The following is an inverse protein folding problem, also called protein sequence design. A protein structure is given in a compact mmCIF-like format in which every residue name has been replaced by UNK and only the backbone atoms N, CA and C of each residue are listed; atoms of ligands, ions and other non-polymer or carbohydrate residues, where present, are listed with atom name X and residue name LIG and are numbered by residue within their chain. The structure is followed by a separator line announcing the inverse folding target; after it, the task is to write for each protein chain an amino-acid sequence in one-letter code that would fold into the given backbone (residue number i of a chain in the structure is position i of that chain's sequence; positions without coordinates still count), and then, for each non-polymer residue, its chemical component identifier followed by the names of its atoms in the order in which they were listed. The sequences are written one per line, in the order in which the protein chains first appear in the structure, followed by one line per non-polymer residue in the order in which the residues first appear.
data_IF_291044720647
#
_entry.id   IF_291044720647
#
_cell.length_a   1.000
_cell.length_b   1.000
_cell.length_c   1.000
_cell.angle_alpha   90.00
_cell.angle_beta   90.00
_cell.angle_gamma   90.00
#
_symmetry.space_group_name_H-M   'P 1'
#
loop_
_entity.id
_entity.type
_entity.pdbx_description
1 polymer ?
#
# COMPACT_ATOMS: atom_id res chain seq x y z
N UNK A 1 -32.98 15.10 -0.59
CA UNK A 1 -32.06 15.39 -0.06
C UNK A 1 -31.86 15.23 1.43
N UNK A 2 -33.29 14.51 2.43
CA UNK A 2 -33.08 13.28 3.19
C UNK A 2 -32.10 12.14 3.35
N UNK A 3 -31.86 11.70 1.47
CA UNK A 3 -31.01 10.09 1.84
C UNK A 3 -29.38 10.43 1.97
N UNK A 4 -28.93 11.87 1.44
CA UNK A 4 -27.52 12.58 1.46
C UNK A 4 -27.45 12.67 2.60
N UNK A 5 -28.54 13.19 3.57
CA UNK A 5 -28.23 13.20 5.45
C UNK A 5 -28.06 12.26 6.03
N UNK A 6 -28.63 11.36 5.51
CA UNK A 6 -28.12 9.94 5.96
C UNK A 6 -27.41 9.26 5.92
N UNK A 7 -26.64 8.89 5.08
CA UNK A 7 -25.27 8.90 4.29
C UNK A 7 -24.36 9.40 5.10
N UNK A 8 -24.49 10.93 5.24
CA UNK A 8 -23.38 11.80 6.05
C UNK A 8 -23.17 11.54 7.43
N UNK A 9 -24.79 11.04 8.45
CA UNK A 9 -24.39 10.93 9.48
C UNK A 9 -23.87 9.33 9.67
N UNK A 10 -24.17 8.33 8.68
CA UNK A 10 -23.22 7.11 9.30
C UNK A 10 -22.09 6.87 8.82
N UNK A 11 -21.62 7.61 7.86
CA UNK A 11 -20.16 8.14 7.69
C UNK A 11 -19.54 8.78 9.00
N UNK A 12 -20.08 9.40 9.44
CA UNK A 12 -19.43 10.12 10.58
C UNK A 12 -19.47 9.49 11.85
N UNK A 13 -20.26 8.46 11.91
CA UNK A 13 -20.61 7.46 13.03
C UNK A 13 -19.29 6.51 12.63
N UNK A 14 -19.31 5.80 11.18
CA UNK A 14 -18.05 5.28 11.05
C UNK A 14 -16.84 5.57 11.24
N UNK A 15 -16.37 7.01 10.91
CA UNK A 15 -15.36 7.69 11.30
C UNK A 15 -14.78 7.90 12.60
N UNK A 16 -15.91 7.91 13.47
CA UNK A 16 -15.35 8.00 15.14
C UNK A 16 -15.34 6.34 15.65
N UNK A 17 -15.03 5.43 14.88
CA UNK A 17 -14.92 4.45 15.41
C UNK A 17 -13.37 4.10 15.72
N UNK A 18 -12.80 3.02 16.53
CA UNK A 18 -11.27 3.03 17.02
C UNK A 18 -10.66 2.66 15.64
N UNK A 19 -11.71 1.41 15.08
CA UNK A 19 -10.63 0.96 13.74
C UNK A 19 -10.36 1.56 12.38
N UNK A 20 -11.23 3.10 12.62
CA UNK A 20 -10.84 3.41 11.23
C UNK A 20 -10.49 5.32 11.66
N UNK A 21 -9.65 5.17 12.98
CA UNK A 21 -8.60 5.83 13.59
C UNK A 21 -7.80 6.02 12.77
N UNK A 22 -6.58 7.26 12.56
CA UNK A 22 -5.53 7.51 11.74
C UNK A 22 -4.41 6.84 12.30
N UNK A 23 -4.56 6.10 13.60
CA UNK A 23 -3.11 5.10 14.06
C UNK A 23 -3.06 3.61 13.70
N UNK A 24 -3.94 3.16 13.62
CA UNK A 24 -4.53 2.22 13.11
C UNK A 24 -4.50 1.89 11.59
N UNK A 25 -4.25 2.84 10.76
CA UNK A 25 -4.45 2.75 9.17
C UNK A 25 -3.16 2.96 8.95
N UNK A 26 -2.07 4.17 10.03
CA UNK A 26 -0.73 4.39 9.80
C UNK A 26 -0.01 3.08 10.23
N UNK A 27 -0.45 1.96 11.29
CA UNK A 27 0.00 1.25 11.58
C UNK A 27 0.24 -0.01 10.32
N UNK A 28 -1.43 -0.09 9.85
CA UNK A 28 -1.37 -1.12 8.70
C UNK A 28 -1.04 -0.62 7.18
N UNK A 29 -0.41 0.73 7.08
CA UNK A 29 -0.07 1.10 6.16
C UNK A 29 1.93 0.67 6.04
N UNK A 30 2.25 0.38 7.63
CA UNK A 30 4.02 0.32 7.88
C UNK A 30 3.85 -0.97 7.82
N UNK A 31 2.64 -1.44 8.35
CA UNK A 31 3.66 -3.23 7.87
C UNK A 31 3.11 -3.59 6.94
N UNK A 32 2.40 -3.22 5.92
CA UNK A 32 2.45 -3.25 4.51
C UNK A 32 3.52 -2.83 3.51
N UNK A 33 3.64 -1.49 4.39
CA UNK A 33 4.95 -1.14 3.29
C UNK A 33 6.15 -2.34 3.46
N UNK A 34 6.53 -2.76 4.77
CA UNK A 34 7.26 -3.87 5.04
C UNK A 34 7.24 -4.83 4.37
N UNK A 35 5.73 -5.57 3.86
CA UNK A 35 5.65 -6.78 3.83
C UNK A 35 5.92 -6.52 1.94
N UNK A 36 5.58 -5.18 1.58
CA UNK A 36 5.43 -4.82 -0.26
C UNK A 36 7.68 -5.55 -0.46
N UNK A 37 8.15 -4.11 0.89
CA UNK A 37 9.40 -4.56 0.54
C UNK A 37 10.44 -5.31 0.26
N UNK A 38 9.65 -6.30 1.12
CA UNK A 38 10.44 -7.68 1.31
C UNK A 38 9.91 -8.64 0.13
N UNK A 39 8.60 -9.09 -0.29
CA UNK A 39 8.33 -9.16 -1.36
C UNK A 39 8.77 -8.83 -3.28
N UNK A 40 8.88 -7.58 -2.97
CA UNK A 40 9.86 -7.15 -4.00
C UNK A 40 11.30 -7.15 -4.23
N UNK A 41 12.20 -6.99 -2.87
CA UNK A 41 13.43 -7.23 -2.99
C UNK A 41 13.66 -8.77 -3.33
N UNK A 42 13.21 -9.94 -2.47
CA UNK A 42 12.77 -11.42 -3.11
C UNK A 42 12.68 -11.49 -4.57
N UNK A 43 11.68 -11.03 -5.18
CA UNK A 43 11.44 -10.99 -6.44
C UNK A 43 11.94 -10.39 -7.44
N UNK A 44 12.91 -9.14 -6.87
CA UNK A 44 13.77 -9.07 -7.87
C UNK A 44 15.25 -9.81 -7.70
N UNK A 45 15.24 -10.53 -7.05
CA UNK A 45 16.28 -11.39 -6.31
C UNK A 45 16.19 -12.58 -7.14
N UNK A 46 14.78 -13.21 -7.31
CA UNK A 46 13.87 -14.59 -8.46
C UNK A 46 14.14 -14.01 -9.54
N UNK A 47 13.86 -12.89 -9.59
CA UNK A 47 14.18 -12.61 -11.61
C UNK A 47 15.35 -12.53 -11.83
N UNK A 48 16.38 -11.86 -11.09
CA UNK A 48 17.82 -12.11 -11.56
C UNK A 48 18.28 -13.64 -11.60
N UNK A 49 17.94 -14.12 -11.09
CA UNK A 49 17.86 -15.94 -11.18
C UNK A 49 17.96 -16.12 -12.24
N UNK A 50 16.65 -15.82 -12.53
CA UNK A 50 15.66 -16.50 -14.13
C UNK A 50 16.93 -16.00 -15.41
N UNK A 51 16.95 -14.38 -15.37
CA UNK A 51 17.43 -13.52 -16.23
C UNK A 51 18.52 -12.96 -15.78
N UNK A 52 19.97 -13.66 -15.57
CA UNK A 52 21.04 -12.73 -15.03
C UNK A 52 21.40 -12.18 -16.23
N UNK A 53 22.14 -11.13 -15.54
CA UNK A 53 22.43 -9.74 -16.57
C UNK A 53 23.89 -9.68 -16.60
N UNK A 54 24.97 -9.54 -17.37
CA UNK A 54 26.27 -9.53 -17.41
C UNK A 54 27.12 -8.82 -16.64
N UNK A 55 26.54 -7.91 -16.29
CA UNK A 55 27.63 -7.13 -15.25
C UNK A 55 26.94 -6.82 -13.76
N UNK A 56 26.25 -8.35 -13.38
CA UNK A 56 25.61 -8.56 -12.42
C UNK A 56 25.91 -9.73 -12.38
N UNK A 57 26.67 -11.00 -11.64
CA UNK A 57 26.84 -11.91 -11.34
C UNK A 57 25.87 -12.36 -10.35
N UNK A 58 25.07 -12.87 -10.24
CA UNK A 58 24.06 -13.46 -9.13
C UNK A 58 24.44 -14.83 -9.26
N UNK A 59 25.25 -15.54 -8.05
CA UNK A 59 25.95 -16.88 -7.76
C UNK A 59 24.33 -17.89 -7.93
N UNK A 60 23.80 -19.19 -8.07
CA UNK A 60 23.41 -19.84 -7.79
C UNK A 60 23.18 -20.38 -6.79
N UNK A 61 24.26 -20.25 -6.11
CA UNK A 61 24.95 -21.15 -4.74
C UNK A 61 25.46 -19.78 -3.57
N UNK A 62 24.87 -20.38 -2.35
CA UNK A 62 23.93 -22.18 -1.97
C UNK A 62 22.45 -21.86 -2.41
N UNK A 63 21.91 -23.26 -2.89
CA UNK A 63 20.45 -22.90 -3.07
C UNK A 63 19.84 -22.89 -1.73
N UNK A 64 19.97 -23.22 -0.55
CA UNK A 64 19.45 -22.62 0.68
C UNK A 64 19.10 -21.09 0.34
N UNK A 65 19.87 -20.13 -0.07
CA UNK A 65 19.49 -18.74 -0.27
C UNK A 65 18.21 -18.66 -1.07
N UNK A 66 18.07 -19.09 -1.86
CA UNK A 66 16.80 -19.35 -3.16
C UNK A 66 16.00 -19.76 -2.25
N UNK A 67 16.08 -21.11 -1.13
CA UNK A 67 14.97 -21.57 -0.75
C UNK A 67 14.48 -20.36 0.25
N UNK A 68 15.41 -19.54 0.91
CA UNK A 68 14.71 -18.55 2.46
C UNK A 68 14.31 -17.14 1.61
N UNK A 69 14.71 -17.10 0.25
CA UNK A 69 14.14 -15.56 -0.18
C UNK A 69 12.57 -15.65 -1.05
N UNK A 70 12.33 -17.40 -1.77
CA UNK A 70 11.55 -17.97 -1.91
C UNK A 70 10.59 -18.16 -0.84
N UNK A 71 10.74 -18.75 0.33
CA UNK A 71 9.86 -18.87 1.44
C UNK A 71 9.43 -17.91 2.08
N UNK A 72 10.05 -16.88 2.23
CA UNK A 72 10.39 -15.31 2.40
C UNK A 72 9.12 -14.61 1.61
N UNK A 73 9.18 -14.72 0.29
CA UNK A 73 8.46 -14.24 -0.56
C UNK A 73 7.01 -14.02 -0.48
N UNK A 74 7.15 -15.88 0.00
CA UNK A 74 5.42 -16.64 -0.26
C UNK A 74 4.92 -16.45 0.73
N UNK A 75 5.54 -16.67 1.93
CA UNK A 75 5.06 -16.35 3.15
C UNK A 75 4.46 -14.71 3.88
N UNK A 76 5.17 -13.86 3.15
CA UNK A 76 4.96 -12.49 3.47
C UNK A 76 3.93 -12.31 2.38
N UNK A 77 4.05 -12.35 1.51
CA UNK A 77 2.74 -12.18 0.23
C UNK A 77 1.17 -12.70 1.03
N UNK A 78 1.52 -14.09 1.39
CA UNK A 78 0.29 -14.43 2.36
C UNK A 78 0.01 -13.38 3.42
N UNK A 79 0.77 -13.34 4.20
CA UNK A 79 1.20 -12.36 5.77
C UNK A 79 -0.03 -10.75 5.07
N UNK A 80 0.35 -10.54 3.95
CA UNK A 80 0.13 -8.92 3.29
C UNK A 80 -1.24 -9.03 3.01
N UNK A 81 -1.67 -10.56 2.39
CA UNK A 81 -3.13 -10.55 2.04
C UNK A 81 -4.47 -9.68 3.53
N UNK A 82 -4.43 -10.31 4.57
CA UNK A 82 -4.85 -10.09 5.74
C UNK A 82 -4.33 -8.39 5.89
N UNK A 83 -3.22 -8.34 6.10
CA UNK A 83 -3.19 -6.45 6.41
C UNK A 83 -3.88 -6.06 5.13
N UNK A 84 -3.99 -6.08 4.02
CA UNK A 84 -4.51 -5.33 2.93
C UNK A 84 -6.08 -5.32 2.84
N UNK A 85 -6.46 -6.15 3.68
CA UNK A 85 -8.00 -6.05 3.65
C UNK A 85 -8.38 -5.62 4.97
N UNK A 86 -7.57 -5.20 5.84
CA UNK A 86 -7.58 -4.52 7.25
C UNK A 86 -7.01 -3.23 7.00
N UNK A 87 -6.25 -2.66 5.63
CA UNK A 87 -6.10 -1.68 5.57
C UNK A 87 -6.98 -1.05 4.82
N UNK A 88 -7.82 -1.30 3.71
CA UNK A 88 -8.82 -1.17 2.93
C UNK A 88 -9.87 -1.04 3.80
N UNK A 89 -10.16 -2.19 4.61
CA UNK A 89 -11.74 -1.95 5.77
C UNK A 89 -11.58 -0.54 6.60
N UNK A 90 -10.30 -0.14 7.24
CA UNK A 90 -10.11 1.08 7.67
C UNK A 90 -9.91 2.24 6.94
N UNK A 91 -9.53 2.22 6.19
CA UNK A 91 -9.64 3.33 5.03
C UNK A 91 -10.72 3.71 4.36
N UNK A 92 -11.69 2.72 4.33
CA UNK A 92 -12.71 2.90 3.11
C UNK A 92 -14.12 4.05 3.34
N UNK A 93 -13.61 4.60 4.86
CA UNK A 93 -15.37 5.33 5.00
C UNK A 93 -14.83 6.79 4.44
N UNK A 94 -13.12 7.25 4.37
CA UNK A 94 -12.43 7.67 3.79
C UNK A 94 -12.64 8.14 1.65
N UNK A 95 -13.02 7.15 1.73
CA UNK A 95 -13.30 7.10 -0.15
C UNK A 95 -14.37 7.90 -0.29
N UNK A 96 -15.45 8.18 0.45
CA UNK A 96 -17.00 8.81 0.50
C UNK A 96 -16.77 10.10 0.75
N UNK A 97 -15.66 10.10 1.53
CA UNK A 97 -16.06 11.80 2.34
C UNK A 97 -16.21 12.79 1.02
N UNK A 98 -17.18 13.71 1.08
CA UNK A 98 -17.71 15.09 0.93
C UNK A 98 -16.80 16.21 0.95
N UNK A 99 -16.88 17.29 -0.11
CA UNK A 99 -16.61 17.09 -1.76
C UNK A 99 -15.76 15.80 -1.69
N UNK A 100 -15.43 15.22 -2.85
CA UNK A 100 -14.62 14.61 -3.45
C UNK A 100 -13.29 14.59 -3.77
N UNK A 101 -13.00 15.40 -4.02
CA UNK A 101 -11.83 16.38 -4.73
C UNK A 101 -11.92 18.08 -3.82
N UNK A 102 -11.02 18.61 -3.44
CA UNK A 102 -11.19 19.98 -2.42
C UNK A 102 -10.40 20.96 -3.66
N UNK A 103 -9.28 20.14 -4.56
CA UNK A 103 -8.48 20.78 -5.46
C UNK A 103 -7.57 20.10 -6.28
N UNK A 104 -7.12 20.54 -7.15
CA UNK A 104 -5.89 19.99 -8.05
C UNK A 104 -4.57 18.70 -7.68
N UNK A 105 -4.53 19.33 -6.47
CA UNK A 105 -3.44 18.74 -5.46
C UNK A 105 -4.43 17.44 -4.86
N UNK A 106 -5.67 17.53 -4.19
CA UNK A 106 -5.99 16.78 -3.85
C UNK A 106 -6.85 15.60 -4.64
N UNK A 107 -6.75 15.81 -6.25
CA UNK A 107 -7.30 15.77 -7.35
C UNK A 107 -6.01 14.04 -7.72
N UNK A 108 -4.74 14.71 -7.69
CA UNK A 108 -3.72 13.96 -8.00
C UNK A 108 -3.28 13.13 -7.24
N UNK A 109 -3.69 12.96 -5.78
CA UNK A 109 -3.10 12.62 -5.01
C UNK A 109 -4.11 11.43 -4.36
N UNK A 110 -5.30 11.58 -5.11
CA UNK A 110 -6.90 10.45 -5.18
C UNK A 110 -6.03 9.73 -6.67
N UNK A 111 -5.50 10.15 -7.52
CA UNK A 111 -5.38 9.46 -8.53
C UNK A 111 -3.84 8.63 -8.08
N UNK A 112 -2.93 8.99 -7.74
CA UNK A 112 -1.88 8.42 -7.35
C UNK A 112 -2.22 6.76 -6.95
N UNK A 113 -3.37 6.98 -6.13
CA UNK A 113 -3.63 5.63 -5.13
C UNK A 113 -4.45 4.55 -6.08
N UNK A 114 -4.75 5.03 -7.29
CA UNK A 114 -5.03 3.94 -8.20
C UNK A 114 -3.83 2.76 -8.83
N UNK A 115 -2.84 3.34 -9.17
CA UNK A 115 -2.02 2.13 -9.02
C UNK A 115 -1.51 1.68 -7.61
N UNK A 116 -1.94 2.09 -7.25
CA UNK A 116 -1.00 1.70 -5.36
C UNK A 116 -1.91 0.28 -5.12
N UNK A 117 -3.36 0.59 -4.97
CA UNK A 117 -4.44 -0.32 -4.62
C UNK A 117 -4.74 -1.15 -5.81
N UNK A 118 -4.39 -1.01 -7.16
CA UNK A 118 -5.11 -1.85 -8.00
C UNK A 118 -3.87 -2.96 -8.22
N UNK A 119 -2.82 -2.09 -7.90
CA UNK A 119 -1.65 -2.90 -8.25
C UNK A 119 -1.50 -3.90 -6.80
N UNK A 120 -1.48 -3.60 -5.85
CA UNK A 120 -1.20 -4.19 -4.76
C UNK A 120 -2.69 -5.54 -4.90
N UNK A 121 -3.91 -5.15 -5.15
CA UNK A 121 -4.77 -5.95 -5.45
C UNK A 121 -4.13 -7.35 -6.50
N UNK A 122 -3.60 -6.43 -7.49
CA UNK A 122 -3.14 -7.71 -8.63
C UNK A 122 -2.48 -8.28 -7.90
N UNK A 123 -1.26 -7.94 -7.11
CA UNK A 123 0.03 -8.58 -6.61
C UNK A 123 -0.27 -9.61 -5.92
N UNK A 124 -1.60 -9.74 -4.91
CA UNK A 124 -1.49 -10.23 -3.95
C UNK A 124 -2.78 -11.58 -4.96
N UNK A 125 -3.32 -11.17 -5.54
CA UNK A 125 -4.16 -11.98 -6.56
C UNK A 125 -3.63 -12.97 -7.43
N UNK A 126 -2.75 -12.83 -8.23
CA UNK A 126 -1.89 -12.83 -8.94
C UNK A 126 -1.07 -14.20 -8.42
N UNK A 127 -0.27 -13.74 -7.76
CA UNK A 127 0.72 -14.51 -6.35
C UNK A 127 0.33 -15.67 -5.70
N UNK A 128 -1.11 -15.05 -4.94
CA UNK A 128 -2.17 -16.45 -4.53
C UNK A 128 -1.92 -17.18 -5.44
N UNK A 129 -2.55 -17.26 -6.51
CA UNK A 129 -3.70 -17.52 -7.84
C UNK A 129 -1.98 -18.60 -8.40
N UNK A 130 -0.93 -18.11 -8.24
CA UNK A 130 0.16 -18.92 -9.28
C UNK A 130 0.26 -19.64 -7.94
N UNK A 131 0.67 -19.43 -6.82
CA UNK A 131 1.10 -21.09 -5.82
C UNK A 131 0.05 -21.37 -5.80
N UNK A 132 -1.00 -21.36 -6.14
CA UNK A 132 -2.28 -22.55 -6.35
C UNK A 132 -2.33 -23.08 -7.76
N UNK A 133 -1.45 -22.81 -8.68
CA UNK A 133 -1.17 -23.06 -10.18
C UNK A 133 -2.53 -22.79 -10.79
N UNK A 134 -3.69 -21.83 -10.25
CA UNK A 134 -4.61 -21.44 -10.81
C UNK A 134 -4.22 -20.20 -12.03
N UNK A 135 -4.56 -20.46 -13.09
CA UNK A 135 -4.43 -18.99 -14.28
C UNK A 135 -5.73 -18.68 -14.69
N UNK A 136 -6.78 -18.31 -14.39
CA UNK A 136 -8.06 -17.71 -15.36
C UNK A 136 -7.35 -16.56 -16.51
N UNK A 137 -6.34 -16.20 -16.64
CA UNK A 137 -5.60 -15.50 -17.45
C UNK A 137 -5.01 -15.75 -18.39
N UNK A 138 -4.99 -15.19 -19.83
CA UNK A 138 -4.20 -15.71 -20.89
C UNK A 138 -2.51 -14.78 -20.85
N UNK A 139 -2.35 -14.32 -19.86
CA UNK A 139 -0.87 -13.92 -20.24
C UNK A 139 -0.30 -14.02 -19.11
N UNK A 140 1.58 -14.24 -19.51
CA UNK A 140 2.52 -14.60 -18.84
C UNK A 140 2.66 -14.17 -17.61
N UNK A 141 2.63 -14.63 -16.48
CA UNK A 141 2.53 -14.73 -15.08
C UNK A 141 3.41 -13.69 -14.50
N UNK A 142 4.52 -13.95 -15.12
CA UNK A 142 5.94 -13.81 -14.33
C UNK A 142 6.27 -12.27 -14.91
N UNK A 143 6.35 -12.18 -15.99
CA UNK A 143 5.96 -10.79 -16.58
C UNK A 143 5.30 -10.19 -15.91
N UNK A 144 4.06 -10.22 -16.04
CA UNK A 144 2.68 -9.35 -15.34
C UNK A 144 3.53 -9.29 -14.03
N UNK A 145 3.51 -9.71 -13.29
CA UNK A 145 3.96 -9.60 -11.58
C UNK A 145 5.36 -8.98 -11.73
N UNK A 146 5.93 -9.02 -12.38
CA UNK A 146 7.26 -8.22 -12.06
C UNK A 146 6.75 -6.56 -12.63
N UNK A 147 6.52 -6.36 -14.15
CA UNK A 147 6.51 -4.81 -13.72
C UNK A 147 5.10 -4.68 -13.25
N UNK A 148 4.05 -5.17 -12.96
CA UNK A 148 3.05 -4.66 -11.99
C UNK A 148 3.58 -4.45 -10.49
N UNK A 149 4.82 -5.00 -10.18
CA UNK A 149 5.65 -4.83 -8.61
C UNK A 149 6.32 -3.18 -8.88
N UNK A 150 6.93 -3.22 -10.10
CA UNK A 150 7.86 -1.98 -10.23
C UNK A 150 6.59 -0.77 -10.15
N UNK A 151 5.41 -1.05 -10.93
CA UNK A 151 4.44 0.11 -10.85
C UNK A 151 3.84 0.21 -9.46
N UNK A 152 3.39 -0.69 -8.80
CA UNK A 152 2.93 -0.60 -7.54
C UNK A 152 4.10 -0.37 -6.22
N UNK A 153 5.15 -0.19 -6.40
CA UNK A 153 6.10 0.28 -6.04
C UNK A 153 6.64 1.56 -6.03
N UNK A 154 6.38 1.84 -7.22
CA UNK A 154 6.90 3.54 -8.17
C UNK A 154 5.75 4.23 -7.25
N UNK A 155 4.53 3.77 -6.91
CA UNK A 155 3.05 4.39 -6.61
C UNK A 155 3.02 4.60 -4.89
N UNK A 156 3.94 3.55 -4.42
CA UNK A 156 4.13 3.58 -2.78
C UNK A 156 5.32 4.50 -2.96
N UNK A 157 6.56 4.27 -3.47
CA UNK A 157 7.11 5.28 -2.94
C UNK A 157 6.76 7.11 -2.86
N UNK A 158 5.65 7.13 -4.48
CA UNK A 158 5.63 8.87 -4.61
C UNK A 158 4.48 9.09 -3.55
N UNK A 159 3.59 8.11 -3.02
CA UNK A 159 2.70 7.85 -1.77
C UNK A 159 3.10 8.53 -0.36
N UNK A 160 4.23 7.82 -0.16
CA UNK A 160 4.95 8.12 1.25
C UNK A 160 5.71 9.56 1.16
N UNK A 161 6.24 9.63 -0.20
CA UNK A 161 6.97 10.97 -0.47
C UNK A 161 6.34 11.88 -0.18
N UNK A 162 4.89 11.91 -0.60
CA UNK A 162 3.68 12.71 -0.57
C UNK A 162 3.57 13.04 0.78
N UNK A 163 3.00 12.29 1.40
CA UNK A 163 3.25 12.44 2.50
C UNK A 163 3.79 13.05 4.12
N UNK A 164 5.34 12.63 3.35
CA UNK A 164 6.45 12.98 4.31
C UNK A 164 6.61 14.14 4.18
N UNK A 165 6.25 14.72 2.95
CA UNK A 165 6.22 16.27 2.70
C UNK A 165 5.66 16.69 3.32
N UNK A 166 3.94 17.14 3.34
CA UNK A 166 2.86 17.06 3.98
C UNK A 166 3.06 17.47 5.65
N UNK A 167 3.98 15.94 6.00
CA UNK A 167 4.30 16.06 7.76
C UNK A 167 5.80 17.01 7.82
N UNK A 168 6.40 17.14 7.30
CA UNK A 168 8.02 18.28 7.16
C UNK A 168 7.11 19.80 7.16
N UNK A 169 6.20 19.78 6.34
CA UNK A 169 5.80 21.18 6.17
C UNK A 169 4.66 21.60 7.94
N UNK A 170 4.33 20.62 7.79
CA UNK A 170 3.13 21.00 9.44
C UNK A 170 4.23 21.32 10.66
N UNK A 171 5.07 20.32 10.43
CA UNK A 171 6.18 20.11 11.49
C UNK A 171 7.20 21.87 11.97
N UNK A 172 7.34 22.30 10.58
CA UNK A 172 8.13 23.35 10.49
C UNK A 172 7.49 24.70 10.51
N UNK A 173 6.16 24.75 10.69
CA UNK A 173 5.23 25.71 10.74
C UNK A 173 5.05 26.00 12.65
N UNK A 174 5.69 27.66 12.90
CA UNK A 174 5.65 27.88 14.47
C UNK A 174 4.35 27.58 15.02
N UNK A 175 4.37 26.91 16.12
CA UNK A 175 3.62 26.21 16.77
C UNK A 175 2.65 27.82 17.48
N UNK A 176 1.59 27.96 17.05
CA UNK A 176 0.80 29.15 17.97
C UNK A 176 0.47 28.89 19.57
N UNK A 177 1.00 29.78 20.36
CA UNK A 177 1.09 29.07 21.27
C UNK A 177 -0.61 28.75 22.01
N UNK A 178 -1.03 27.69 22.16
CA UNK A 178 -2.49 27.17 22.58
C UNK A 178 -2.57 28.76 23.87
N UNK A 179 -3.11 29.83 23.29
CA UNK A 179 -3.82 30.37 24.54
C UNK A 179 -4.06 29.67 25.61
N UNK A 180 -3.47 29.80 26.99
CA UNK A 180 -3.93 28.84 27.95
C UNK A 180 -5.16 29.96 28.67
N UNK A 181 -6.22 29.07 28.59
CA UNK A 181 -7.21 29.58 29.25
C UNK A 181 -7.01 29.76 30.52
N UNK A 182 -7.25 31.61 30.52
CA UNK A 182 -7.46 31.98 31.85
C UNK A 182 -8.17 31.42 32.92
N UNK A 183 -7.95 31.02 34.05
CA UNK A 183 -9.14 30.77 35.09
C UNK A 183 -9.82 31.86 35.18
N UNK A 184 -11.14 31.72 35.13
CA UNK A 184 -12.21 32.95 35.33
C UNK A 184 -13.23 32.06 36.44
#
# INVERSE_FOLDING_TARGET
MKPLRALGVARDEALRRPVHDARTAAILGIALGACVLVCFITGLYSHLQQHPVDWLPVPPRPASLYRVTQGLHVATGFAAVPLLLAKLWSVYPRLFRRPPVTGAAHAAERLMLVPLVCGAVFQLFSGVANVSRWYPWGFYFPAAHYWVAWITVGALVAHVGAKAAVARAALRRPGHPVAAAAPG
#
